data_IF_383234288016
#
_entry.id   IF_383234288016
#
_cell.length_a   1.000
_cell.length_b   1.000
_cell.length_c   1.000
_cell.angle_alpha   90.00
_cell.angle_beta   90.00
_cell.angle_gamma   90.00
#
_symmetry.space_group_name_H-M   'P 1'
#
loop_
_entity.id
_entity.type
_entity.pdbx_description
1 polymer ?
#
# COMPACT_ATOMS: atom_id res chain seq x y z
N UNK A 1 -19.28 0.46 -34.95
CA UNK A 1 -18.74 1.85 -33.51
C UNK A 1 -18.38 0.81 -32.78
N UNK A 2 -17.51 0.45 -32.74
CA UNK A 2 -16.61 -0.66 -32.08
C UNK A 2 -15.24 -0.38 -31.38
N UNK A 3 -15.64 -0.47 -30.14
CA UNK A 3 -14.40 0.03 -29.15
C UNK A 3 -15.41 -0.82 -27.88
N UNK A 4 -14.63 -2.24 -27.79
CA UNK A 4 -14.48 -3.36 -26.88
C UNK A 4 -14.56 -2.40 -25.32
N UNK A 5 -15.90 -1.53 -24.70
CA UNK A 5 -15.83 -0.96 -23.46
C UNK A 5 -15.46 -2.45 -22.59
N UNK A 6 -14.18 -2.77 -22.13
CA UNK A 6 -13.79 -4.03 -21.45
C UNK A 6 -13.65 -3.27 -19.74
N UNK A 7 -13.99 -4.25 -18.32
CA UNK A 7 -13.14 -3.93 -17.51
C UNK A 7 -12.64 -5.15 -17.32
N UNK A 8 -11.47 -5.27 -17.23
CA UNK A 8 -10.35 -6.65 -16.40
C UNK A 8 -10.69 -7.47 -18.07
N UNK A 9 -10.80 -7.25 -19.33
CA UNK A 9 -11.27 -8.44 -20.06
C UNK A 9 -12.32 -9.05 -20.35
N UNK A 10 -13.53 -8.38 -20.02
CA UNK A 10 -15.17 -8.48 -19.50
C UNK A 10 -15.31 -7.47 -20.44
N UNK A 11 -16.29 -7.71 -21.64
CA UNK A 11 -17.37 -6.78 -21.75
C UNK A 11 -18.27 -6.19 -20.81
N UNK A 12 -18.61 -5.38 -20.63
CA UNK A 12 -19.39 -3.94 -20.23
C UNK A 12 -21.12 -4.36 -21.12
N UNK A 13 -21.97 -4.95 -20.31
CA UNK A 13 -22.89 -4.41 -20.72
C UNK A 13 -23.87 -3.46 -20.80
N UNK A 14 -25.01 -3.46 -21.66
CA UNK A 14 -25.84 -2.28 -21.79
C UNK A 14 -26.60 -2.16 -20.18
N UNK A 15 -26.83 -3.37 -20.09
CA UNK A 15 -27.83 -3.58 -18.76
C UNK A 15 -27.04 -3.21 -17.38
N UNK A 16 -25.57 -3.19 -17.09
CA UNK A 16 -23.94 -2.94 -16.41
C UNK A 16 -23.89 -1.37 -16.48
N UNK A 17 -24.14 -0.86 -17.46
CA UNK A 17 -24.51 0.76 -17.45
C UNK A 17 -25.20 1.29 -17.00
N UNK A 18 -26.45 0.52 -17.47
CA UNK A 18 -28.00 1.16 -16.86
C UNK A 18 -27.63 1.27 -15.19
N UNK A 19 -27.69 0.09 -14.67
CA UNK A 19 -27.47 -0.55 -12.96
C UNK A 19 -26.64 0.79 -12.50
N UNK A 20 -25.10 0.89 -12.82
CA UNK A 20 -24.16 1.97 -12.75
C UNK A 20 -24.76 3.70 -12.77
N UNK A 21 -25.61 3.89 -13.90
CA UNK A 21 -26.14 5.09 -14.12
C UNK A 21 -27.42 5.52 -12.85
N UNK A 22 -28.22 4.57 -12.71
CA UNK A 22 -29.17 4.18 -11.63
C UNK A 22 -28.46 4.64 -10.39
N UNK A 23 -27.13 4.18 -10.27
CA UNK A 23 -26.91 3.87 -9.20
C UNK A 23 -26.19 5.56 -8.41
N UNK A 24 -25.45 6.04 -9.52
CA UNK A 24 -24.90 7.55 -9.59
C UNK A 24 -25.94 8.58 -9.40
N UNK A 25 -27.21 7.93 -10.10
CA UNK A 25 -28.33 9.34 -9.73
C UNK A 25 -29.27 9.17 -8.54
N UNK A 26 -29.03 7.65 -8.02
CA UNK A 26 -29.89 7.70 -6.54
C UNK A 26 -29.09 8.46 -6.04
N UNK A 27 -27.45 8.28 -5.88
CA UNK A 27 -26.65 9.42 -5.04
C UNK A 27 -26.05 8.37 -4.14
N UNK A 28 -25.05 8.50 -3.51
CA UNK A 28 -23.65 8.03 -2.96
C UNK A 28 -23.78 8.59 -1.09
N UNK A 29 -24.45 7.62 -0.14
CA UNK A 29 -23.90 7.90 1.00
C UNK A 29 -22.78 8.20 1.21
N UNK A 30 -22.32 9.82 1.35
CA UNK A 30 -20.69 10.10 1.41
C UNK A 30 -20.13 9.75 2.67
N UNK A 31 -21.16 9.85 3.76
CA UNK A 31 -20.49 9.08 5.10
C UNK A 31 -20.43 7.95 5.45
N UNK A 32 -21.05 6.63 4.52
CA UNK A 32 -20.69 5.73 4.56
C UNK A 32 -19.09 5.29 3.60
N UNK A 33 -18.92 6.35 2.62
CA UNK A 33 -18.19 6.07 1.74
C UNK A 33 -16.58 6.75 3.01
N UNK A 34 -16.85 7.84 3.27
CA UNK A 34 -15.72 8.33 4.60
C UNK A 34 -15.27 7.77 5.49
N UNK A 35 -16.22 6.75 6.32
CA UNK A 35 -15.73 5.47 6.91
C UNK A 35 -14.22 4.85 6.13
N UNK A 36 -13.74 5.04 5.28
CA UNK A 36 -12.33 4.47 5.20
C UNK A 36 -11.43 4.65 6.94
N UNK A 37 -11.30 3.10 7.26
CA UNK A 37 -10.62 3.24 8.28
C UNK A 37 -9.75 3.57 8.84
N UNK A 38 -8.75 3.92 9.90
CA UNK A 38 -7.91 4.45 10.20
C UNK A 38 -6.25 4.43 9.70
N UNK A 39 -6.29 5.11 8.38
CA UNK A 39 -5.09 4.54 7.29
C UNK A 39 -4.27 3.55 7.20
N UNK A 40 -3.00 3.62 7.03
CA UNK A 40 -2.67 2.51 6.94
C UNK A 40 -1.99 1.97 8.54
N UNK A 41 -2.36 0.48 9.43
CA UNK A 41 -2.56 0.35 10.52
C UNK A 41 -1.15 0.78 10.77
N UNK A 42 -1.06 1.66 11.72
CA UNK A 42 0.68 1.79 13.01
C UNK A 42 1.00 0.48 12.82
N UNK A 43 2.27 0.38 12.58
CA UNK A 43 2.96 -0.52 13.56
C UNK A 43 3.04 -0.97 15.32
N UNK A 44 2.80 -0.14 15.70
CA UNK A 44 2.67 0.35 17.15
C UNK A 44 1.17 1.04 17.88
N UNK A 45 1.62 0.87 19.29
CA UNK A 45 0.04 1.55 19.78
C UNK A 45 0.05 3.33 19.31
N UNK A 46 1.46 3.42 19.11
CA UNK A 46 1.71 5.14 18.88
C UNK A 46 2.33 5.11 17.58
N UNK A 47 1.96 6.29 16.74
CA UNK A 47 2.84 6.29 15.43
C UNK A 47 4.41 5.59 15.58
N UNK A 48 5.00 5.15 14.40
CA UNK A 48 6.70 5.26 14.41
C UNK A 48 7.11 6.65 14.14
N UNK A 49 8.29 7.08 14.71
CA UNK A 49 8.80 8.24 14.94
C UNK A 49 10.12 7.49 13.76
N UNK A 50 10.57 8.62 12.75
CA UNK A 50 11.07 8.47 11.59
C UNK A 50 12.77 8.89 12.57
N UNK A 51 13.58 8.54 12.05
CA UNK A 51 15.64 8.73 13.17
C UNK A 51 16.30 8.90 11.58
N UNK A 52 16.33 9.96 11.40
CA UNK A 52 17.71 10.13 10.08
C UNK A 52 18.67 9.58 10.72
N UNK A 53 19.70 9.24 9.58
CA UNK A 53 20.99 8.35 10.05
C UNK A 53 21.53 8.76 8.35
N UNK A 54 22.98 9.00 9.06
CA UNK A 54 23.62 9.04 7.53
C UNK A 54 24.79 7.99 7.62
N UNK A 55 25.04 7.20 6.88
CA UNK A 55 25.27 6.11 5.53
C UNK A 55 26.36 6.42 4.92
N UNK A 56 26.90 5.87 4.65
CA UNK A 56 27.92 5.99 3.43
C UNK A 56 27.64 5.12 2.49
N UNK A 57 27.85 5.09 1.05
CA UNK A 57 27.48 3.91 0.04
C UNK A 57 27.60 2.75 0.18
N UNK A 58 28.92 2.55 0.70
CA UNK A 58 29.48 1.18 1.20
C UNK A 58 28.48 0.23 2.14
N UNK A 59 28.39 1.22 3.01
CA UNK A 59 27.06 0.84 4.51
C UNK A 59 25.93 0.56 3.53
N UNK A 60 25.66 1.49 3.25
CA UNK A 60 23.86 1.34 2.36
C UNK A 60 24.20 0.03 1.49
N UNK A 61 24.98 -0.64 0.43
CA UNK A 61 25.37 -1.69 -0.10
C UNK A 61 25.41 -2.55 0.88
N UNK A 62 25.96 -2.85 1.75
CA UNK A 62 26.42 -3.77 2.92
C UNK A 62 24.86 -4.31 3.38
N UNK A 63 24.13 -3.36 3.53
CA UNK A 63 22.46 -3.39 3.97
C UNK A 63 21.61 -4.30 2.76
N UNK A 64 21.96 -3.45 1.67
CA UNK A 64 21.30 -4.12 0.42
C UNK A 64 21.47 -5.69 0.04
N UNK A 65 22.54 -5.61 0.33
CA UNK A 65 23.41 -7.06 -0.10
C UNK A 65 22.76 -8.31 0.62
N UNK A 66 22.48 -7.63 1.95
CA UNK A 66 22.26 -8.81 3.32
C UNK A 66 20.50 -8.88 3.06
N UNK A 67 20.03 -8.03 2.87
CA UNK A 67 18.72 -7.86 2.66
C UNK A 67 17.98 -8.88 1.62
N UNK A 68 18.84 -8.40 0.82
CA UNK A 68 18.43 -9.62 -1.08
C UNK A 68 19.17 -10.97 -0.17
N UNK A 69 20.17 -11.25 0.68
CA UNK A 69 20.51 -12.86 0.62
C UNK A 69 19.52 -13.54 1.61
N UNK A 70 19.00 -12.87 2.51
CA UNK A 70 17.57 -13.12 3.55
C UNK A 70 16.37 -13.37 2.69
N UNK A 71 16.09 -12.33 1.72
CA UNK A 71 14.57 -12.07 1.10
C UNK A 71 14.12 -11.27 1.96
N UNK A 72 14.54 -10.54 2.28
CA UNK A 72 14.03 -9.27 3.47
C UNK A 72 13.92 -7.92 2.60
N UNK A 73 13.64 -7.04 3.12
CA UNK A 73 13.42 -5.55 2.74
C UNK A 73 14.67 -5.36 3.47
N UNK A 74 15.60 -3.89 2.98
CA UNK A 74 16.33 -3.57 3.80
C UNK A 74 15.11 -2.75 5.18
N UNK A 75 14.54 -2.25 5.24
CA UNK A 75 13.81 -1.65 6.66
C UNK A 75 13.51 -2.73 7.65
N UNK A 76 13.57 -3.96 7.10
CA UNK A 76 13.59 -5.46 7.79
C UNK A 76 14.71 -5.83 8.69
N UNK A 77 15.68 -5.66 7.90
CA UNK A 77 17.23 -5.92 8.20
C UNK A 77 17.52 -4.80 9.47
N UNK A 78 17.67 -3.64 8.92
CA UNK A 78 17.74 -2.52 9.79
C UNK A 78 16.98 -2.51 11.22
N UNK A 79 15.76 -2.96 11.36
CA UNK A 79 14.78 -2.89 12.44
C UNK A 79 15.25 -4.48 13.17
N UNK A 80 15.41 -5.24 12.57
CA UNK A 80 16.36 -6.49 13.22
C UNK A 80 17.32 -6.47 13.87
N UNK A 81 18.67 -6.16 13.31
CA UNK A 81 19.49 -5.44 14.21
C UNK A 81 19.48 -4.81 15.19
N UNK A 82 18.55 -3.95 14.93
CA UNK A 82 18.21 -2.82 15.89
C UNK A 82 17.74 -3.60 17.57
N UNK A 83 17.14 -4.59 17.17
CA UNK A 83 16.10 -5.38 18.03
C UNK A 83 17.17 -6.22 18.77
N UNK A 84 17.67 -7.08 17.84
CA UNK A 84 19.24 -7.90 18.24
C UNK A 84 20.08 -6.93 19.42
N UNK A 85 20.73 -5.49 19.03
CA UNK A 85 21.52 -5.02 19.54
C UNK A 85 21.24 -4.13 20.65
N UNK A 86 20.17 -4.00 20.52
CA UNK A 86 19.43 -3.17 21.93
C UNK A 86 18.29 -3.83 22.86
N UNK A 87 18.25 -5.15 22.73
CA UNK A 87 17.94 -6.47 23.80
C UNK A 87 18.52 -6.73 25.27
#
# INVERSE_FOLDING_TARGET
MDADETINGVPVSEEQIAQWAAEAEAGYDVDALKKRGRGRPGRGTEPSQVIALRLTSEELAAIDDRAAYEGKTRSEVIREALATFAA
#
